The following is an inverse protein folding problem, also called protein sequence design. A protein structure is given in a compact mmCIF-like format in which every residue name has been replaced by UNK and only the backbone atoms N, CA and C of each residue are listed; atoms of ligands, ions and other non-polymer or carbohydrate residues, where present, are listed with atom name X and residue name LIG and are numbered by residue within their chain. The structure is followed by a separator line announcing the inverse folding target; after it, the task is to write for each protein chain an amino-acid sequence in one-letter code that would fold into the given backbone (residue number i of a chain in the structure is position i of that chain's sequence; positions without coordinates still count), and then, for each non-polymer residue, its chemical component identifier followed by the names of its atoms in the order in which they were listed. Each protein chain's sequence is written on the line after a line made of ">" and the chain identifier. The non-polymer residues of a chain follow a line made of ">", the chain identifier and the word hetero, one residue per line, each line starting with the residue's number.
data_IF_294011915048
#
_entry.id   IF_294011915048
#
_cell.length_a   1.000
_cell.length_b   1.000
_cell.length_c   1.000
_cell.angle_alpha   90.00
_cell.angle_beta   90.00
_cell.angle_gamma   90.00
#
_symmetry.space_group_name_H-M   'P 1'
#
loop_
_entity.id
_entity.type
_entity.pdbx_description
1 polymer ?
#
# COMPACT_ATOMS: atom_id res chain seq x y z
N UNK A 1 10.33 -5.01 -33.78
CA UNK A 1 8.71 -4.52 -33.58
C UNK A 1 8.61 -6.07 -32.73
N UNK A 2 7.98 -5.64 -31.60
CA UNK A 2 6.99 -6.39 -30.75
C UNK A 2 7.46 -6.65 -28.93
N UNK A 3 6.47 -5.65 -28.22
CA UNK A 3 5.66 -5.84 -26.93
C UNK A 3 4.49 -5.69 -27.07
N UNK A 4 3.63 -6.22 -27.00
CA UNK A 4 2.63 -6.39 -26.56
C UNK A 4 2.34 -6.73 -25.05
N UNK A 5 2.47 -6.05 -24.04
CA UNK A 5 2.38 -6.75 -22.64
C UNK A 5 1.26 -6.43 -21.99
N UNK A 6 0.18 -6.73 -21.95
CA UNK A 6 -0.94 -7.36 -20.86
C UNK A 6 -1.64 -5.76 -20.93
N UNK A 7 -2.82 -5.76 -21.62
CA UNK A 7 -4.10 -4.68 -20.93
C UNK A 7 -4.61 -5.43 -19.98
N UNK A 8 -4.78 -7.13 -19.72
CA UNK A 8 -5.40 -7.43 -19.13
C UNK A 8 -4.91 -7.36 -17.23
N UNK A 9 -4.06 -7.36 -17.10
CA UNK A 9 -3.11 -6.88 -15.46
C UNK A 9 -4.08 -5.97 -14.73
N UNK A 10 -4.22 -4.47 -16.01
CA UNK A 10 -4.87 -3.45 -15.21
C UNK A 10 -6.06 -3.16 -15.22
N UNK A 11 -6.88 -4.44 -16.10
CA UNK A 11 -8.20 -4.21 -15.67
C UNK A 11 -8.31 -5.50 -14.65
N UNK A 12 -7.62 -6.48 -14.29
CA UNK A 12 -7.97 -7.12 -13.11
C UNK A 12 -7.39 -6.31 -11.81
N UNK A 13 -6.96 -5.46 -11.81
CA UNK A 13 -6.14 -4.75 -10.79
C UNK A 13 -7.22 -3.42 -10.58
N UNK A 14 -8.01 -2.49 -11.85
CA UNK A 14 -9.01 -1.97 -11.64
C UNK A 14 -10.22 -2.37 -11.20
N UNK A 15 -10.62 -3.78 -11.43
CA UNK A 15 -11.98 -4.97 -11.15
C UNK A 15 -11.41 -4.85 -9.22
N UNK A 16 -10.26 -5.35 -8.96
CA UNK A 16 -9.86 -5.54 -8.06
C UNK A 16 -10.39 -4.68 -6.69
N UNK A 17 -10.21 -3.31 -7.51
CA UNK A 17 -10.15 -2.41 -6.58
C UNK A 17 -11.40 -1.79 -6.46
N UNK A 18 -12.39 -1.66 -7.02
CA UNK A 18 -13.65 -1.86 -7.16
C UNK A 18 -14.28 -2.72 -6.58
N UNK A 19 -14.22 -3.82 -6.38
CA UNK A 19 -14.61 -4.47 -5.13
C UNK A 19 -14.03 -4.68 -4.11
N UNK A 20 -13.03 -4.15 -4.25
CA UNK A 20 -12.29 -3.13 -2.83
C UNK A 20 -13.24 -2.37 -1.79
N UNK A 21 -13.38 -1.45 -3.08
CA UNK A 21 -14.41 -0.16 -2.48
C UNK A 21 -15.60 -0.30 -1.96
N UNK A 22 -16.44 -1.61 -2.43
CA UNK A 22 -18.03 -1.57 -2.20
C UNK A 22 -17.43 -2.67 -1.63
N UNK A 23 -16.45 -3.82 -1.12
CA UNK A 23 -16.60 -4.54 0.16
C UNK A 23 -16.50 -2.88 1.65
N UNK A 24 -15.49 -2.21 1.07
CA UNK A 24 -16.04 -1.14 2.45
C UNK A 24 -16.70 -0.39 2.90
N UNK A 25 -17.71 0.08 1.11
CA UNK A 25 -18.96 1.03 1.45
C UNK A 25 -19.93 -0.81 2.35
N UNK A 26 -19.49 -1.95 2.18
CA UNK A 26 -20.12 -3.08 3.13
C UNK A 26 -19.78 -3.06 4.40
N UNK A 27 -18.82 -2.37 4.84
CA UNK A 27 -18.41 -2.91 6.61
C UNK A 27 -17.67 -3.77 5.94
N UNK A 28 -17.38 -4.60 5.06
CA UNK A 28 -16.51 -5.73 5.36
C UNK A 28 -14.84 -5.59 4.93
N UNK A 29 -14.60 -4.53 5.92
CA UNK A 29 -12.72 -4.50 5.75
C UNK A 29 -11.76 -5.39 5.29
N UNK A 30 -12.48 -6.88 5.91
CA UNK A 30 -11.36 -7.92 5.87
C UNK A 30 -11.18 -8.33 4.31
N UNK A 31 -12.22 -7.79 3.42
CA UNK A 31 -12.56 -8.70 2.28
C UNK A 31 -12.06 -7.51 1.58
N UNK A 32 -12.01 -6.22 2.06
CA UNK A 32 -11.57 -4.98 1.28
C UNK A 32 -10.32 -4.96 1.38
N UNK A 33 -9.09 -4.77 2.63
CA UNK A 33 -8.36 -5.76 1.89
C UNK A 33 -7.73 -7.10 1.45
N UNK A 34 -8.27 -7.61 1.41
CA UNK A 34 -8.08 -8.90 0.34
C UNK A 34 -7.88 -8.68 -1.10
N UNK A 35 -9.23 -7.56 -1.32
CA UNK A 35 -9.21 -7.02 -2.77
C UNK A 35 -8.09 -6.30 -3.33
N UNK A 36 -7.89 -5.30 -2.06
CA UNK A 36 -6.64 -4.08 -2.50
C UNK A 36 -5.60 -4.58 -2.42
N UNK A 37 -5.00 -6.33 -1.91
CA UNK A 37 -3.95 -6.81 -1.69
C UNK A 37 -3.87 -7.51 -3.15
N UNK A 38 -5.03 -8.31 -4.02
CA UNK A 38 -4.63 -8.98 -4.86
C UNK A 38 -4.88 -7.61 -5.96
N UNK A 39 -5.23 -6.58 -6.04
CA UNK A 39 -5.09 -5.50 -6.53
C UNK A 39 -3.36 -5.06 -6.78
N UNK A 40 -3.01 -4.83 -5.71
CA UNK A 40 -1.33 -4.67 -5.61
C UNK A 40 -0.11 -5.62 -6.22
N UNK A 41 -1.18 -7.02 -5.64
CA UNK A 41 -0.21 -8.26 -6.59
C UNK A 41 -0.82 -8.34 -8.04
N UNK A 42 -1.91 -8.06 -8.84
CA UNK A 42 -1.68 -7.68 -10.17
C UNK A 42 -1.37 -6.48 -10.98
N UNK A 43 -1.01 -5.02 -10.06
CA UNK A 43 -0.33 -4.17 -10.59
C UNK A 43 0.83 -3.64 -9.23
N UNK A 44 1.83 -4.27 -8.34
CA UNK A 44 2.77 -3.56 -8.47
C UNK A 44 3.41 -2.60 -9.49
N UNK A 45 4.00 -1.42 -9.26
CA UNK A 45 4.20 -0.20 -10.24
C UNK A 45 3.20 1.00 -10.10
N UNK A 46 1.64 -0.13 -9.77
CA UNK A 46 0.63 0.83 -10.16
C UNK A 46 0.37 1.71 -8.11
N UNK A 47 0.75 2.94 -8.08
CA UNK A 47 0.21 3.52 -7.23
C UNK A 47 -1.46 4.08 -6.28
N UNK A 48 -1.92 3.78 -7.33
CA UNK A 48 -3.42 4.02 -6.24
C UNK A 48 -3.71 2.82 -5.50
N UNK A 49 -3.85 1.55 -6.07
CA UNK A 49 -3.97 0.39 -5.04
C UNK A 49 -3.17 0.55 -3.98
N UNK A 50 -1.63 0.97 -4.10
CA UNK A 50 -1.18 0.61 -2.62
C UNK A 50 -1.76 1.88 -1.71
N UNK A 51 -1.91 3.26 -2.36
CA UNK A 51 -2.63 4.26 -1.72
C UNK A 51 -3.80 3.68 -0.78
N UNK A 52 -4.97 2.94 -1.54
CA UNK A 52 -5.93 2.70 -0.29
C UNK A 52 -5.92 1.28 -0.17
N UNK A 53 -4.73 0.33 -0.25
CA UNK A 53 -4.51 -0.62 1.12
C UNK A 53 -3.89 -0.14 1.83
N UNK A 54 -3.05 1.17 2.20
CA UNK A 54 -2.54 1.81 2.88
C UNK A 54 -3.54 2.20 3.98
N UNK A 55 -4.33 3.14 3.18
CA UNK A 55 -5.84 3.68 4.19
C UNK A 55 -6.32 2.55 4.80
N UNK A 56 -6.52 1.67 3.91
CA UNK A 56 -7.57 0.59 4.91
C UNK A 56 -7.16 0.06 6.12
N UNK A 57 -5.45 -0.15 5.86
CA UNK A 57 -4.33 -0.94 7.00
C UNK A 57 -4.50 -0.37 8.35
N UNK A 58 -4.38 1.35 7.72
CA UNK A 58 -4.51 2.43 8.92
C UNK A 58 -5.83 2.51 9.31
N UNK A 59 -7.19 2.35 9.06
CA UNK A 59 -7.88 2.15 9.14
C UNK A 59 -8.70 0.93 10.02
N UNK A 60 -7.91 -0.59 10.17
CA UNK A 60 -7.69 -1.53 10.70
C UNK A 60 -6.79 -1.41 11.98
N UNK A 61 -6.46 -0.14 12.10
CA UNK A 61 -5.13 -0.46 13.10
C UNK A 61 -3.72 -0.71 12.68
N UNK A 62 -3.48 -1.33 11.48
CA UNK A 62 -1.69 -1.83 11.02
C UNK A 62 -1.24 -0.63 10.48
N UNK A 63 -0.94 0.37 11.67
CA UNK A 63 -0.02 1.52 11.63
C UNK A 63 1.41 1.27 10.69
N UNK A 64 1.55 0.22 11.05
CA UNK A 64 3.06 -0.26 10.68
C UNK A 64 3.55 -0.61 9.36
N UNK A 65 1.80 -1.91 8.74
CA UNK A 65 2.02 -2.14 7.47
C UNK A 65 1.53 -1.17 6.42
N UNK A 66 0.37 0.10 7.21
CA UNK A 66 0.62 1.08 6.43
C UNK A 66 1.68 2.62 6.21
N UNK A 67 2.32 2.55 7.11
CA UNK A 67 3.75 3.48 7.20
C UNK A 67 4.22 3.14 6.23
N UNK A 68 4.86 1.45 5.99
CA UNK A 68 5.94 1.09 4.85
C UNK A 68 5.44 1.29 3.78
N UNK A 69 4.44 1.12 3.62
CA UNK A 69 3.50 0.69 2.02
C UNK A 69 3.62 2.46 1.56
N UNK A 70 3.29 3.61 2.56
CA UNK A 70 3.22 4.73 2.28
C UNK A 70 4.43 5.35 1.81
N UNK A 71 5.54 5.32 2.61
CA UNK A 71 6.83 4.97 2.53
C UNK A 71 7.28 4.74 1.17
N UNK A 72 6.84 3.66 0.81
CA UNK A 72 7.35 3.00 -0.37
C UNK A 72 6.98 3.89 -1.80
N UNK A 73 5.62 4.30 -1.49
CA UNK A 73 4.93 5.04 -2.74
C UNK A 73 5.70 6.20 -2.73
N UNK A 74 5.72 7.10 -1.60
CA UNK A 74 6.57 7.94 -1.43
C UNK A 74 8.27 8.20 -2.47
N UNK A 75 8.48 7.28 -2.31
CA UNK A 75 9.97 7.19 -3.02
C UNK A 75 9.48 6.78 -4.26
N UNK A 76 8.96 6.12 -4.66
CA UNK A 76 8.35 6.07 -6.09
C UNK A 76 8.29 7.52 -6.59
N UNK A 77 6.84 7.93 -6.06
CA UNK A 77 6.03 8.76 -6.75
C UNK A 77 5.92 10.36 -5.15
N UNK A 78 7.15 10.74 -5.11
CA UNK A 78 6.95 12.08 -3.79
C UNK A 78 6.21 13.13 -4.28
N UNK A 79 5.89 13.24 -5.31
CA UNK A 79 4.80 14.24 -5.62
C UNK A 79 3.30 13.69 -5.09
N UNK A 80 2.78 13.10 -4.54
CA UNK A 80 1.97 12.08 -4.20
C UNK A 80 0.97 12.81 -3.08
N UNK A 81 0.55 14.05 -2.93
CA UNK A 81 -0.35 14.39 -1.68
C UNK A 81 -0.77 13.40 -0.60
N UNK A 82 -1.83 12.81 -1.23
CA UNK A 82 -2.69 11.89 -0.77
C UNK A 82 -1.62 10.88 0.03
N UNK A 83 -0.38 10.33 -0.54
CA UNK A 83 0.38 9.53 0.65
C UNK A 83 1.11 10.16 1.66
N UNK A 84 1.54 11.26 1.40
CA UNK A 84 2.06 12.56 1.93
C UNK A 84 1.06 12.66 3.57
N UNK A 85 -0.41 13.29 3.02
CA UNK A 85 -1.31 13.57 4.21
C UNK A 85 -1.59 11.72 4.57
N UNK A 86 -1.69 10.80 4.24
CA UNK A 86 -1.37 9.37 5.19
C UNK A 86 -0.30 9.40 6.06
N UNK A 87 0.79 9.78 5.58
CA UNK A 87 1.94 9.57 6.07
C UNK A 87 1.98 10.43 7.47
N UNK A 88 1.62 11.73 7.52
CA UNK A 88 1.38 13.02 8.41
C UNK A 88 0.03 12.66 9.45
N UNK A 89 -0.66 11.55 8.82
CA UNK A 89 -1.87 10.95 9.48
C UNK A 89 -1.35 9.84 10.88
N UNK A 90 -0.88 8.91 10.02
CA UNK A 90 -0.34 8.05 10.35
C UNK A 90 0.49 8.07 11.56
N UNK A 91 1.73 9.39 11.40
CA UNK A 91 2.93 9.76 12.66
C UNK A 91 2.35 10.23 13.27
N UNK A 92 0.72 11.06 13.59
CA UNK A 92 0.13 11.43 14.41
C UNK A 92 -0.53 10.99 15.55
N UNK A 93 -0.94 9.21 14.69
CA UNK A 93 -1.69 8.51 15.40
C UNK A 93 -0.42 7.21 16.38
N UNK A 94 0.92 7.33 15.17
CA UNK A 94 2.11 6.79 15.91
C UNK A 94 2.52 7.02 16.65
N UNK A 95 2.76 8.60 16.92
CA UNK A 95 3.10 9.39 17.81
C UNK A 95 3.97 8.51 19.49
N UNK A 96 4.05 7.66 19.20
CA UNK A 96 4.75 6.72 20.79
C UNK A 96 5.44 6.07 20.01
N UNK A 97 7.05 5.65 19.40
CA UNK A 97 8.19 5.49 19.05
C UNK A 97 8.74 5.21 17.76
N UNK A 98 9.73 5.38 17.38
CA UNK A 98 10.74 4.47 16.33
C UNK A 98 10.98 3.14 16.90
N UNK A 99 10.83 2.69 16.16
CA UNK A 99 11.09 0.95 16.42
C UNK A 99 10.26 -0.20 15.20
N UNK A 100 11.90 -0.22 14.52
CA UNK A 100 11.92 -1.24 13.09
C UNK A 100 11.46 -2.49 13.40
N UNK A 101 10.97 -2.71 14.76
CA UNK A 101 10.68 -4.14 15.24
C UNK A 101 9.40 -4.95 14.91
N UNK A 102 9.26 -4.98 13.63
CA UNK A 102 8.32 -6.23 13.20
C UNK A 102 9.09 -7.46 11.89
N UNK A 103 10.63 -7.42 11.98
CA UNK A 103 11.11 -8.25 11.70
C UNK A 103 10.31 -9.82 12.10
N UNK A 104 9.98 -10.35 11.26
CA UNK A 104 10.40 -11.04 10.25
C UNK A 104 8.78 -12.03 9.75
N UNK A 105 9.04 -11.71 8.08
CA UNK A 105 7.74 -12.79 7.62
C UNK A 105 7.71 -12.49 6.14
N UNK A 106 8.21 -11.37 5.63
CA UNK A 106 7.35 -10.68 4.06
C UNK A 106 7.85 -9.29 3.48
N UNK A 107 8.53 -9.08 3.36
CA UNK A 107 9.41 -7.94 2.73
C UNK A 107 9.28 -8.03 1.29
N UNK A 108 8.81 -7.78 0.30
CA UNK A 108 9.17 -7.80 -0.95
C UNK A 108 10.85 -7.44 -1.39
N UNK A 109 11.49 -8.38 -2.15
CA UNK A 109 13.16 -8.00 -2.34
C UNK A 109 13.56 -6.45 -3.22
N UNK A 110 12.45 -5.87 -3.02
CA UNK A 110 12.93 -4.80 -3.82
C UNK A 110 13.36 -3.38 -2.76
N UNK A 111 13.31 -3.73 -1.38
CA UNK A 111 13.37 -2.51 -0.21
C UNK A 111 14.49 -3.01 0.41
N UNK A 112 15.11 -4.04 0.62
CA UNK A 112 16.08 -4.21 1.45
C UNK A 112 17.44 -3.50 0.99
N UNK A 113 17.29 -2.39 0.68
CA UNK A 113 18.60 -1.61 0.93
C UNK A 113 18.84 -0.66 2.44
N UNK A 114 19.91 -0.85 3.04
CA UNK A 114 20.31 -0.05 4.03
C UNK A 114 20.66 0.93 4.19
N UNK A 115 19.59 1.71 4.49
CA UNK A 115 19.51 3.13 4.84
C UNK A 115 20.51 3.24 6.26
N UNK A 116 21.69 3.37 6.02
CA UNK A 116 22.72 3.62 7.11
C UNK A 116 22.72 4.59 7.73
N UNK A 117 23.26 4.73 8.63
CA UNK A 117 23.78 5.91 9.67
C UNK A 117 24.41 6.62 9.52
N UNK A 118 23.49 8.04 9.84
CA UNK A 118 24.09 9.00 10.46
C UNK A 118 23.41 9.75 11.58
#
# INVERSE_FOLDING_TARGET
>A
MMVAYQTHSGAVAAEALHLGLEARCRGDRLAARAYFRAAVAAEPASIRPRVELARELADLGCLQEAEEIVKAVLLDAPDQPQARALLMHLGSVGGKRPGWECREGNLPPALAAPFGQR
#
